data_IF_419294463412
#
_entry.id   IF_419294463412
#
_cell.length_a   1.000
_cell.length_b   1.000
_cell.length_c   1.000
_cell.angle_alpha   90.00
_cell.angle_beta   90.00
_cell.angle_gamma   90.00
#
_symmetry.space_group_name_H-M   'P 1'
#
loop_
_entity.id
_entity.type
_entity.pdbx_description
1 polymer ?
#
# COMPACT_ATOMS: atom_id res chain seq x y z
N UNK A 1 -17.31 21.95 -1.80
CA UNK A 1 -15.96 21.60 -0.53
C UNK A 1 -16.52 19.78 -0.27
N UNK A 2 -16.07 18.86 -1.26
CA UNK A 2 -16.77 17.99 -0.57
C UNK A 2 -15.41 17.08 0.27
N UNK A 3 -15.08 17.17 0.87
CA UNK A 3 -14.17 16.41 1.55
C UNK A 3 -15.08 14.71 1.68
N UNK A 4 -15.42 14.51 0.32
CA UNK A 4 -15.76 13.09 0.52
C UNK A 4 -15.07 11.90 1.21
N UNK A 5 -15.31 11.70 2.68
CA UNK A 5 -15.14 10.52 2.96
C UNK A 5 -15.38 9.33 2.40
N UNK A 6 -14.08 8.98 1.31
CA UNK A 6 -14.34 7.76 0.84
C UNK A 6 -14.03 6.86 1.85
N UNK A 7 -15.36 6.42 2.55
CA UNK A 7 -15.63 5.32 3.27
C UNK A 7 -15.25 3.95 2.39
N UNK A 8 -13.86 3.53 3.01
CA UNK A 8 -13.20 2.54 2.04
C UNK A 8 -14.14 1.39 1.93
N UNK A 9 -14.34 1.04 0.82
CA UNK A 9 -15.15 0.52 0.22
C UNK A 9 -14.54 -0.92 0.70
N UNK A 10 -15.52 -2.03 1.22
CA UNK A 10 -14.80 -3.09 1.90
C UNK A 10 -14.06 -4.03 0.87
N UNK A 11 -13.96 -3.67 -0.52
CA UNK A 11 -13.05 -4.50 -1.66
C UNK A 11 -12.20 -3.97 -1.41
N UNK A 12 -11.12 -2.36 -1.21
CA UNK A 12 -9.84 -1.62 -0.78
C UNK A 12 -9.52 -2.12 0.56
N UNK A 13 -10.51 -1.86 1.51
CA UNK A 13 -9.78 -2.92 2.45
C UNK A 13 -9.22 -4.27 2.53
N UNK A 14 -10.42 -5.04 1.91
CA UNK A 14 -9.63 -6.17 1.74
C UNK A 14 -7.89 -6.35 0.79
N UNK A 15 -8.29 -5.48 -0.46
CA UNK A 15 -7.09 -5.30 -1.03
C UNK A 15 -5.94 -4.81 -0.21
N UNK A 16 -6.15 -3.78 0.49
CA UNK A 16 -4.96 -3.57 1.53
C UNK A 16 -4.32 -4.41 2.28
N UNK A 17 -5.47 -5.05 3.14
CA UNK A 17 -4.71 -6.13 4.08
C UNK A 17 -3.86 -7.37 3.20
N UNK A 18 -4.38 -7.84 1.82
CA UNK A 18 -3.60 -8.62 1.09
C UNK A 18 -2.39 -7.55 0.66
N UNK A 19 -2.25 -6.89 0.24
CA UNK A 19 -0.71 -6.20 0.10
C UNK A 19 0.28 -5.66 1.16
N UNK A 20 -0.44 -5.90 2.43
CA UNK A 20 0.45 -5.91 3.39
C UNK A 20 0.81 -7.10 3.98
N UNK A 21 -0.29 -8.40 3.79
CA UNK A 21 0.64 -9.66 4.07
C UNK A 21 1.22 -10.25 3.17
N UNK A 22 1.40 -9.68 1.94
CA UNK A 22 1.95 -10.17 0.40
C UNK A 22 3.33 -9.42 1.06
N UNK A 23 3.99 -8.41 1.24
CA UNK A 23 4.79 -7.64 1.74
C UNK A 23 5.54 -8.23 2.83
N UNK A 24 4.62 -8.45 3.88
CA UNK A 24 5.03 -9.14 5.09
C UNK A 24 5.95 -9.68 5.07
N UNK A 25 5.46 -11.45 3.73
CA UNK A 25 5.90 -12.68 3.68
C UNK A 25 7.44 -11.97 3.50
N UNK A 26 7.62 -11.01 2.92
CA UNK A 26 9.03 -11.12 1.79
C UNK A 26 9.81 -9.77 2.86
N UNK A 27 9.42 -10.07 4.54
CA UNK A 27 10.43 -8.84 5.50
C UNK A 27 9.99 -7.45 5.07
N UNK A 28 9.16 -6.96 4.36
CA UNK A 28 8.96 -5.67 3.98
C UNK A 28 7.36 -4.90 4.91
N UNK A 29 7.39 -4.11 5.49
CA UNK A 29 6.58 -3.51 6.42
C UNK A 29 5.70 -2.42 5.33
N UNK A 30 4.99 -2.86 4.68
CA UNK A 30 4.11 -2.24 3.87
C UNK A 30 2.54 -1.05 4.61
N UNK A 31 2.83 0.75 4.70
CA UNK A 31 2.27 1.04 5.29
C UNK A 31 1.73 1.81 4.48
N UNK A 32 0.28 2.30 4.72
CA UNK A 32 -0.83 3.16 4.38
C UNK A 32 -1.27 4.03 4.70
N UNK A 33 -0.99 5.12 4.88
CA UNK A 33 -1.41 6.64 5.11
C UNK A 33 -1.58 7.70 4.46
N UNK A 34 -2.00 8.79 5.01
CA UNK A 34 -2.58 10.06 4.40
C UNK A 34 -1.58 10.62 3.97
N UNK A 35 -1.55 11.42 2.70
CA UNK A 35 -0.27 12.50 2.50
C UNK A 35 -0.84 13.80 3.10
N UNK A 36 -0.91 15.30 3.23
CA UNK A 36 -0.84 16.27 3.61
C UNK A 36 -2.37 16.86 2.45
N UNK A 37 -2.70 16.21 1.74
CA UNK A 37 -3.43 16.57 0.64
C UNK A 37 -4.85 15.64 0.96
N UNK A 38 -4.48 14.63 2.03
CA UNK A 38 -5.84 13.81 2.18
C UNK A 38 -5.44 12.37 1.41
N UNK A 39 -4.44 12.54 0.15
CA UNK A 39 -4.72 11.38 -0.73
C UNK A 39 -4.24 10.31 -0.17
N UNK A 40 -4.00 9.07 -0.49
CA UNK A 40 -3.35 7.82 -0.14
C UNK A 40 -1.69 7.92 -0.46
N UNK A 41 -1.10 7.71 0.80
CA UNK A 41 0.54 7.17 0.73
C UNK A 41 0.80 5.90 0.72
N UNK A 42 1.61 5.38 0.00
CA UNK A 42 2.03 3.80 0.16
C UNK A 42 3.50 3.75 0.81
N UNK A 43 3.95 3.44 1.63
CA UNK A 43 5.46 3.17 2.57
C UNK A 43 5.60 2.06 2.32
N UNK A 44 6.74 1.55 1.95
CA UNK A 44 7.09 0.16 1.95
C UNK A 44 8.75 0.21 2.89
N UNK A 45 8.64 -0.52 3.71
CA UNK A 45 9.89 -0.49 4.74
C UNK A 45 10.79 -1.71 4.87
N UNK A 46 12.17 -1.76 4.37
CA UNK A 46 12.89 -2.60 4.57
C UNK A 46 13.80 -2.73 5.22
N UNK A 47 14.26 -2.91 6.55
CA UNK A 47 15.98 -2.58 7.67
C UNK A 47 15.80 -0.87 7.32
N UNK A 48 16.84 -0.25 6.78
CA UNK A 48 16.93 1.28 6.94
C UNK A 48 16.46 1.36 5.40
N UNK A 49 15.55 1.38 4.78
CA UNK A 49 15.26 1.60 3.26
C UNK A 49 13.96 1.78 3.54
N UNK A 50 13.85 2.88 2.59
CA UNK A 50 12.24 3.22 2.83
C UNK A 50 11.39 3.58 0.96
N UNK A 51 10.68 2.80 1.06
CA UNK A 51 10.16 3.40 -0.53
C UNK A 51 8.90 3.86 -0.49
N UNK A 52 8.31 5.01 -1.05
CA UNK A 52 6.91 6.23 -0.98
C UNK A 52 6.35 5.65 -2.31
N UNK A 53 5.38 5.05 -2.58
CA UNK A 53 4.46 4.93 -4.05
C UNK A 53 3.49 5.54 -3.52
N UNK A 54 2.51 6.15 -5.09
CA UNK A 54 1.53 7.14 -4.85
C UNK A 54 0.42 6.86 -5.58
N UNK A 55 0.68 5.25 -5.61
CA UNK A 55 -0.73 4.12 -5.87
C UNK A 55 -0.88 3.47 -5.90
N UNK A 56 -2.06 2.64 -6.19
CA UNK A 56 -1.86 0.95 -6.18
C UNK A 56 -1.09 0.34 -7.35
N UNK A 57 -1.00 0.31 -8.29
CA UNK A 57 -0.12 0.29 -9.51
C UNK A 57 0.98 0.01 -9.45
N UNK A 58 1.55 1.38 -8.50
CA UNK A 58 3.23 0.95 -7.95
C UNK A 58 3.44 0.25 -6.82
N UNK A 59 2.29 0.02 -6.45
CA UNK A 59 2.33 -1.24 -4.67
C UNK A 59 2.18 -2.43 -5.04
N UNK A 60 1.57 -2.71 -6.55
CA UNK A 60 1.28 -4.35 -7.17
C UNK A 60 2.69 -4.27 -7.92
N UNK A 61 3.22 -3.34 -8.47
CA UNK A 61 5.06 -3.41 -9.21
C UNK A 61 6.01 -3.74 -8.16
N UNK A 62 6.09 -3.05 -7.47
CA UNK A 62 6.57 -3.14 -6.20
C UNK A 62 6.49 -4.27 -5.34
N UNK A 63 5.28 -4.89 -5.14
CA UNK A 63 4.87 -6.31 -4.61
C UNK A 63 5.74 -7.42 -5.86
N UNK A 64 5.57 -7.57 -7.21
CA UNK A 64 6.29 -8.10 -8.27
C UNK A 64 7.30 -8.17 -8.30
N UNK A 65 8.20 -7.10 -8.07
CA UNK A 65 9.68 -6.93 -7.99
C UNK A 65 9.93 -7.80 -6.39
N UNK A 66 9.92 -7.56 -5.77
CA UNK A 66 10.17 -8.57 -4.78
C UNK A 66 9.63 -9.80 -4.25
N UNK A 67 9.01 -9.97 -5.19
CA UNK A 67 8.25 -11.76 -5.74
C UNK A 67 7.05 -12.29 -4.69
N UNK A 68 6.16 -10.85 -4.45
CA UNK A 68 5.28 -11.54 -3.85
C UNK A 68 4.23 -10.59 -5.03
N UNK A 69 3.82 -11.36 -5.52
CA UNK A 69 3.01 -11.53 -6.98
C UNK A 69 1.69 -11.53 -6.42
N UNK A 70 0.84 -11.56 -7.43
CA UNK A 70 -1.07 -11.48 -6.70
C UNK A 70 -1.28 -12.98 -6.87
N UNK A 71 -1.97 -13.59 -6.13
CA UNK A 71 -2.36 -14.88 -6.02
C UNK A 71 -3.31 -15.30 -7.23
#
# INVERSE_FOLDING_TARGET
MQAAAQACSPQVEKWKANAVARAALRGVALHVTEDDHGDPLYVAVQGAMTRHMAGVDEVERFLTLIGAPAA
#
